data_IF_977232674424
#
_entry.id   IF_977232674424
#
_cell.length_a   1.000
_cell.length_b   1.000
_cell.length_c   1.000
_cell.angle_alpha   90.00
_cell.angle_beta   90.00
_cell.angle_gamma   90.00
#
_symmetry.space_group_name_H-M   'P 1'
#
loop_
_entity.id
_entity.type
_entity.pdbx_description
1 polymer ?
#
# COMPACT_ATOMS: atom_id res chain seq x y z
N UNK A 1 -2.37 29.59 -15.48
CA UNK A 1 -2.12 28.12 -15.56
C UNK A 1 -1.19 28.02 -14.34
N UNK A 2 0.05 29.99 -14.60
CA UNK A 2 1.29 29.66 -13.81
C UNK A 2 0.70 28.96 -12.29
N UNK A 3 -0.16 30.15 -11.93
CA UNK A 3 -0.89 30.23 -10.34
C UNK A 3 -0.64 28.61 -9.61
N UNK A 4 -1.73 28.06 -10.42
CA UNK A 4 -1.64 26.18 -10.76
C UNK A 4 -0.84 25.89 -10.30
N UNK A 5 0.64 26.02 -11.08
CA UNK A 5 1.98 25.63 -11.34
C UNK A 5 2.71 25.62 -9.74
N UNK A 6 2.08 27.19 -9.53
CA UNK A 6 3.11 27.08 -7.96
C UNK A 6 2.66 26.86 -6.97
N UNK A 7 1.00 26.39 -6.95
CA UNK A 7 0.45 26.18 -5.50
C UNK A 7 0.79 24.83 -5.49
N UNK A 8 0.64 23.63 -6.27
CA UNK A 8 1.45 22.48 -6.91
C UNK A 8 2.25 22.13 -6.38
N UNK A 9 3.36 22.78 -6.65
CA UNK A 9 4.79 22.90 -6.47
C UNK A 9 5.11 23.21 -5.01
N UNK A 10 4.46 24.32 -3.99
CA UNK A 10 3.84 24.57 -3.08
C UNK A 10 4.23 23.08 -2.30
N UNK A 11 2.78 22.68 -2.38
CA UNK A 11 2.20 21.80 -1.68
C UNK A 11 2.92 20.67 -1.60
N UNK A 12 3.55 19.88 -2.64
CA UNK A 12 4.29 19.10 -2.93
C UNK A 12 5.74 18.89 -2.23
N UNK A 13 6.37 20.53 -1.89
CA UNK A 13 7.10 20.53 -1.43
C UNK A 13 7.16 20.94 0.28
N UNK A 14 5.93 21.30 0.95
CA UNK A 14 5.60 21.30 1.94
C UNK A 14 5.50 19.54 2.54
N UNK A 15 4.78 18.58 1.55
CA UNK A 15 4.65 17.47 1.72
C UNK A 15 5.66 16.65 1.95
N UNK A 16 6.88 16.53 1.24
CA UNK A 16 7.83 16.16 0.65
C UNK A 16 8.72 16.21 1.97
N UNK A 17 8.88 17.76 2.08
CA UNK A 17 9.91 18.44 3.62
C UNK A 17 9.25 17.63 4.61
N UNK A 18 7.92 17.40 5.01
CA UNK A 18 7.86 17.22 6.45
C UNK A 18 8.35 15.25 6.26
N UNK A 19 7.57 14.78 4.85
CA UNK A 19 8.06 13.34 5.58
C UNK A 19 9.26 13.28 5.47
N UNK A 20 10.23 13.68 4.93
CA UNK A 20 12.02 13.53 4.72
C UNK A 20 12.30 13.81 5.80
N UNK A 21 11.75 15.15 6.99
CA UNK A 21 12.16 15.64 8.24
C UNK A 21 11.26 14.47 9.06
N UNK A 22 9.78 13.49 9.09
CA UNK A 22 10.22 12.20 9.79
C UNK A 22 10.53 11.09 9.67
N UNK A 23 10.90 10.60 8.23
CA UNK A 23 12.04 9.93 7.76
C UNK A 23 13.95 9.88 8.78
N UNK A 24 13.93 11.23 8.65
CA UNK A 24 15.30 11.24 9.40
C UNK A 24 15.25 11.48 10.77
N UNK A 25 14.19 11.56 11.22
CA UNK A 25 13.51 11.84 12.84
C UNK A 25 13.66 9.97 13.13
N UNK A 26 12.65 9.18 12.39
CA UNK A 26 12.91 7.83 12.67
C UNK A 26 14.03 7.03 12.59
N UNK A 27 14.94 7.25 11.93
CA UNK A 27 16.07 6.81 11.07
C UNK A 27 16.82 7.22 12.27
N UNK A 28 17.10 8.19 12.96
CA UNK A 28 18.36 9.01 14.11
C UNK A 28 17.78 8.12 15.30
N UNK A 29 15.95 8.07 15.70
CA UNK A 29 15.56 7.35 16.52
C UNK A 29 16.47 5.74 16.81
N UNK A 30 16.15 5.42 15.48
CA UNK A 30 16.46 3.72 15.72
C UNK A 30 17.79 3.18 15.57
N UNK A 31 18.65 4.80 14.74
CA UNK A 31 20.30 4.30 14.74
C UNK A 31 20.56 4.32 16.76
N UNK A 32 20.22 5.91 17.07
CA UNK A 32 20.35 5.47 18.46
C UNK A 32 19.96 4.44 19.28
N UNK A 33 19.02 4.11 19.10
CA UNK A 33 18.43 2.99 19.97
C UNK A 33 19.45 1.30 19.76
N UNK A 34 20.33 1.64 18.37
CA UNK A 34 21.11 0.57 18.33
C UNK A 34 22.17 0.69 19.02
N UNK A 35 22.91 1.49 18.88
CA UNK A 35 24.27 2.08 19.43
C UNK A 35 23.87 2.14 20.87
N UNK A 36 23.10 2.58 21.65
CA UNK A 36 22.84 2.65 23.30
C UNK A 36 22.48 0.96 23.78
N UNK A 37 22.31 0.06 22.54
CA UNK A 37 21.79 -1.54 23.00
C UNK A 37 23.29 -2.00 22.96
N UNK A 38 24.28 -1.72 21.84
CA UNK A 38 24.69 -2.33 21.54
C UNK A 38 26.51 -1.94 22.04
N UNK A 39 26.11 -0.31 22.77
CA UNK A 39 27.25 0.32 23.48
C UNK A 39 28.41 0.41 22.35
N UNK A 40 27.98 0.98 21.40
CA UNK A 40 29.03 0.91 20.02
C UNK A 40 28.10 1.59 19.11
N UNK A 41 29.28 2.35 18.17
CA UNK A 41 28.91 3.06 16.73
C UNK A 41 28.39 1.94 16.04
N UNK A 42 27.71 2.50 15.54
CA UNK A 42 26.45 2.12 14.41
C UNK A 42 27.53 1.27 13.27
N UNK A 43 27.26 0.37 12.90
CA UNK A 43 27.93 -0.48 11.45
C UNK A 43 27.28 0.22 10.24
N UNK A 44 27.95 0.08 8.95
CA UNK A 44 27.28 1.01 7.97
C UNK A 44 26.23 -0.01 7.09
N UNK A 45 26.73 -1.45 7.46
CA UNK A 45 25.50 -2.08 7.20
C UNK A 45 24.04 -2.60 7.89
N UNK A 46 24.26 -2.05 9.53
CA UNK A 46 23.32 -1.70 10.89
C UNK A 46 22.38 -0.59 10.22
N UNK A 47 23.41 0.55 9.63
CA UNK A 47 22.75 2.22 8.95
C UNK A 47 22.09 1.52 7.53
N UNK A 48 21.94 0.96 6.92
CA UNK A 48 21.85 0.80 5.37
C UNK A 48 20.33 -0.27 5.98
N UNK A 49 20.37 -1.18 6.65
CA UNK A 49 19.10 -1.83 7.08
C UNK A 49 18.05 -1.14 7.50
N UNK A 50 18.54 0.41 8.89
CA UNK A 50 17.74 0.86 8.78
C UNK A 50 17.29 1.91 8.09
N UNK A 51 17.74 2.06 6.77
CA UNK A 51 17.14 3.21 6.39
C UNK A 51 16.35 2.43 4.68
N UNK A 52 16.70 1.25 4.93
CA UNK A 52 15.89 0.13 4.10
C UNK A 52 14.29 -0.24 4.52
N UNK A 53 14.46 -0.07 6.08
CA UNK A 53 13.16 -0.05 6.76
C UNK A 53 12.27 1.18 6.51
N UNK A 54 13.53 2.33 7.17
CA UNK A 54 12.60 3.34 7.06
C UNK A 54 11.78 3.92 5.75
N UNK A 55 12.75 4.00 4.79
CA UNK A 55 12.08 3.72 3.50
C UNK A 55 10.79 3.22 2.94
N UNK A 56 11.14 2.10 3.19
CA UNK A 56 9.89 1.00 2.51
C UNK A 56 8.87 1.47 3.76
N UNK A 57 9.15 1.76 4.78
CA UNK A 57 7.60 2.05 6.08
C UNK A 57 7.06 3.22 5.30
N UNK A 58 8.08 4.32 4.75
CA UNK A 58 7.25 5.04 4.37
C UNK A 58 7.40 5.51 2.80
N UNK A 59 6.63 4.63 2.23
CA UNK A 59 6.29 4.68 0.88
C UNK A 59 8.01 4.56 -0.10
N UNK A 60 8.96 4.98 -0.09
CA UNK A 60 10.31 4.93 -0.76
C UNK A 60 10.71 4.05 -1.09
N UNK A 61 10.90 3.41 -2.80
CA UNK A 61 11.88 2.50 -2.30
C UNK A 61 13.34 3.09 -2.76
N UNK A 62 14.47 2.50 -2.25
CA UNK A 62 16.00 2.97 -3.10
C UNK A 62 15.93 3.00 -4.24
N UNK A 63 16.21 3.81 -5.32
CA UNK A 63 16.50 3.90 -6.55
C UNK A 63 17.87 2.70 -7.16
N UNK A 64 18.52 2.40 -6.33
CA UNK A 64 19.56 1.80 -6.87
C UNK A 64 19.44 0.30 -6.71
N UNK A 65 19.71 -0.07 -8.08
CA UNK A 65 19.27 -1.74 -8.41
C UNK A 65 18.22 -1.95 -9.59
N UNK A 66 18.38 -2.80 -10.56
CA UNK A 66 17.21 -2.78 -11.45
C UNK A 66 16.11 -2.94 -11.03
N UNK A 67 15.18 -3.69 -9.75
CA UNK A 67 13.71 -3.36 -9.51
C UNK A 67 13.94 -1.39 -9.58
N UNK A 68 14.81 -0.41 -8.92
CA UNK A 68 14.64 0.89 -8.62
C UNK A 68 14.34 1.36 -9.97
N UNK A 69 15.25 1.13 -11.01
CA UNK A 69 15.12 1.92 -11.94
C UNK A 69 13.88 1.19 -12.80
N UNK A 70 13.51 -0.02 -12.49
CA UNK A 70 12.22 -0.52 -13.27
C UNK A 70 10.98 0.85 -12.78
N UNK A 71 11.59 0.52 -11.39
CA UNK A 71 9.82 1.10 -10.58
C UNK A 71 9.82 2.56 -11.10
N UNK A 72 11.24 3.76 -11.21
CA UNK A 72 11.15 4.91 -11.83
C UNK A 72 10.39 4.83 -13.53
N UNK A 73 10.97 3.94 -14.19
CA UNK A 73 10.27 4.19 -15.23
C UNK A 73 8.41 3.64 -15.80
N UNK A 74 8.34 2.38 -14.22
CA UNK A 74 6.99 2.07 -14.19
C UNK A 74 6.19 3.61 -14.03
N UNK A 75 6.47 4.44 -12.99
CA UNK A 75 6.07 5.42 -12.42
C UNK A 75 5.37 6.88 -13.41
N UNK A 76 5.68 6.58 -14.59
CA UNK A 76 5.10 6.75 -15.91
C UNK A 76 3.28 6.48 -16.37
N UNK A 77 3.42 5.18 -16.15
CA UNK A 77 2.02 4.20 -16.29
C UNK A 77 1.71 3.89 -15.09
N UNK A 78 2.06 3.73 -13.62
CA UNK A 78 1.20 3.35 -12.84
C UNK A 78 1.56 4.24 -11.77
N UNK A 79 0.59 4.40 -11.17
CA UNK A 79 0.74 5.38 -9.82
C UNK A 79 1.34 4.55 -8.75
N UNK A 80 2.02 5.95 -8.26
CA UNK A 80 3.20 5.60 -7.32
C UNK A 80 4.13 4.02 -7.57
N UNK A 81 4.23 3.94 -8.35
CA UNK A 81 4.90 2.22 -8.26
C UNK A 81 5.54 2.03 -7.08
N UNK A 82 6.56 3.13 -6.89
CA UNK A 82 7.60 2.84 -5.41
C UNK A 82 6.50 2.45 -4.13
N UNK A 83 5.46 3.05 -3.70
CA UNK A 83 4.31 3.12 -2.73
C UNK A 83 3.65 1.38 -2.81
N UNK A 84 3.56 0.89 -4.01
CA UNK A 84 2.83 -0.31 -4.16
C UNK A 84 3.91 -0.95 -3.95
N UNK A 85 5.04 -1.75 -4.20
CA UNK A 85 6.28 -2.45 -4.22
C UNK A 85 6.80 -2.11 -2.31
N UNK A 86 6.77 -1.02 -1.77
CA UNK A 86 7.10 -0.95 -0.67
C UNK A 86 6.00 -1.47 0.23
N UNK A 87 4.74 -1.48 0.05
CA UNK A 87 3.76 -2.06 0.97
C UNK A 87 3.53 -3.69 0.75
N UNK A 88 4.04 -3.88 -0.67
CA UNK A 88 4.76 -5.69 -0.70
C UNK A 88 6.06 -5.98 0.25
N UNK A 89 6.92 -4.60 0.20
CA UNK A 89 8.05 -5.50 1.08
C UNK A 89 7.45 -5.12 2.57
N UNK A 90 6.82 -4.14 3.03
CA UNK A 90 6.33 -4.17 4.56
C UNK A 90 5.37 -5.42 4.66
N UNK A 91 4.52 -5.77 4.29
CA UNK A 91 3.62 -7.45 4.17
C UNK A 91 4.44 -8.41 4.11
N UNK A 92 5.93 -8.55 3.14
CA UNK A 92 6.67 -9.85 3.37
C UNK A 92 7.36 -9.48 4.42
N UNK A 93 7.60 -8.32 5.14
CA UNK A 93 8.69 -8.38 6.15
C UNK A 93 10.26 -8.19 5.47
N UNK A 94 10.55 -8.14 4.04
CA UNK A 94 11.95 -8.11 3.65
C UNK A 94 12.73 -7.45 4.28
N UNK A 95 12.27 -6.58 4.69
CA UNK A 95 13.41 -5.19 5.44
C UNK A 95 13.99 -5.67 6.84
N UNK A 96 13.23 -7.08 7.29
CA UNK A 96 13.82 -8.00 8.13
C UNK A 96 14.12 -8.62 7.94
N UNK A 97 13.99 -9.71 7.13
CA UNK A 97 15.05 -10.67 6.96
C UNK A 97 15.92 -10.15 6.10
N UNK A 98 16.08 -9.36 5.75
CA UNK A 98 17.67 -8.77 4.69
C UNK A 98 18.51 -8.21 6.10
N UNK A 99 17.75 -7.49 7.40
CA UNK A 99 18.71 -6.59 7.89
C UNK A 99 19.97 -7.53 8.77
N UNK A 100 20.92 -7.02 8.96
CA UNK A 100 22.07 -7.65 10.00
C UNK A 100 21.13 -7.55 11.51
N UNK A 101 21.66 -8.69 12.48
CA UNK A 101 21.03 -9.23 13.63
C UNK A 101 20.58 -8.23 14.34
N UNK A 102 21.66 -6.81 14.88
CA UNK A 102 20.63 -6.17 15.58
C UNK A 102 19.96 -5.09 14.77
N UNK A 103 19.99 -4.77 14.24
CA UNK A 103 19.24 -4.13 12.96
C UNK A 103 17.74 -5.06 12.97
N UNK A 104 17.61 -6.02 12.87
CA UNK A 104 17.05 -7.27 12.86
C UNK A 104 15.97 -7.20 14.03
N UNK A 105 15.93 -7.25 15.19
CA UNK A 105 15.51 -7.04 16.84
C UNK A 105 14.89 -5.78 16.81
N UNK A 106 15.43 -4.71 16.07
CA UNK A 106 14.82 -3.32 16.40
C UNK A 106 13.90 -3.19 15.11
N UNK A 107 14.31 -3.75 14.09
CA UNK A 107 12.98 -3.59 12.73
C UNK A 107 11.33 -4.54 13.39
N UNK A 108 12.09 -5.61 13.99
CA UNK A 108 10.96 -6.13 14.34
C UNK A 108 10.24 -5.64 15.59
N UNK A 109 10.75 -5.15 16.34
CA UNK A 109 10.47 -4.38 17.63
C UNK A 109 9.17 -3.28 16.81
N UNK A 110 9.20 -2.67 15.65
CA UNK A 110 8.98 -1.45 14.83
C UNK A 110 7.47 -2.35 14.46
N UNK A 111 7.59 -3.62 13.94
CA UNK A 111 6.67 -4.57 13.15
C UNK A 111 5.46 -4.52 14.63
N UNK A 112 6.23 -5.06 15.58
CA UNK A 112 5.29 -5.31 16.72
C UNK A 112 4.85 -4.66 16.92
N UNK A 113 5.01 -3.19 17.17
CA UNK A 113 4.66 -1.81 17.93
C UNK A 113 3.25 -1.40 16.67
N UNK A 114 3.84 -1.64 15.73
CA UNK A 114 2.71 -1.34 14.45
C UNK A 114 1.77 -2.16 14.74
N UNK A 115 1.78 -3.50 14.41
CA UNK A 115 0.60 -4.33 14.53
C UNK A 115 0.05 -4.44 16.25
N UNK A 116 0.62 -4.14 17.25
CA UNK A 116 -0.20 -3.76 18.26
C UNK A 116 -1.20 -2.00 18.11
N UNK A 117 -0.41 -1.54 17.48
CA UNK A 117 -0.98 -0.12 17.33
C UNK A 117 -2.45 -0.20 16.43
N UNK A 118 -2.45 -1.02 15.55
CA UNK A 118 -3.43 -1.53 14.48
C UNK A 118 -4.59 -2.19 15.33
N UNK A 119 -4.11 -3.28 16.14
CA UNK A 119 -4.84 -3.99 16.92
C UNK A 119 -5.58 -3.05 17.85
N UNK A 120 -5.51 -2.01 18.44
CA UNK A 120 -5.79 -0.85 19.61
C UNK A 120 -6.70 -0.20 18.67
N UNK A 121 -6.19 0.21 17.76
CA UNK A 121 -7.27 0.99 16.89
C UNK A 121 -8.82 0.40 16.32
N UNK A 122 -8.40 -1.05 16.22
CA UNK A 122 -9.60 -2.14 15.51
C UNK A 122 -10.18 -2.41 17.15
N UNK A 123 -9.42 -2.75 18.12
CA UNK A 123 -10.22 -2.99 19.30
C UNK A 123 -11.36 -1.86 19.76
N UNK A 124 -10.41 -0.40 19.73
CA UNK A 124 -11.37 0.61 20.28
C UNK A 124 -12.51 0.80 19.50
N UNK A 125 -12.43 0.86 17.95
CA UNK A 125 -13.51 0.36 16.62
C UNK A 125 -14.45 -0.41 17.06
N UNK A 126 -14.25 -1.36 17.34
CA UNK A 126 -15.35 -2.16 17.86
C UNK A 126 -15.88 -2.08 19.20
N UNK A 127 -15.08 -1.30 20.14
CA UNK A 127 -16.04 -0.97 21.03
C UNK A 127 -16.85 -0.10 21.04
N UNK A 128 -16.72 1.01 19.84
CA UNK A 128 -17.41 1.88 19.34
C UNK A 128 -18.56 1.71 18.77
N UNK A 129 -18.58 0.44 18.28
CA UNK A 129 -19.97 -0.40 17.62
C UNK A 129 -19.51 -0.67 16.37
N UNK A 130 -18.27 -0.28 16.17
CA UNK A 130 -18.07 -0.60 14.45
C UNK A 130 -17.78 -1.73 14.37
N UNK A 131 -17.71 -2.80 12.87
CA UNK A 131 -17.61 -3.93 12.23
C UNK A 131 -16.58 -4.29 11.34
N UNK A 132 -15.97 -5.72 11.69
CA UNK A 132 -14.37 -5.31 11.32
C UNK A 132 -14.54 -6.54 10.15
N UNK A 133 -14.51 -6.57 8.88
CA UNK A 133 -13.85 -7.64 8.29
C UNK A 133 -13.03 -8.72 8.12
N UNK A 134 -13.27 -9.74 8.35
CA UNK A 134 -11.90 -10.90 8.90
C UNK A 134 -11.68 -11.69 7.34
N UNK A 135 -12.77 -11.76 6.57
CA UNK A 135 -12.84 -13.22 5.25
C UNK A 135 -11.80 -11.84 4.27
N UNK A 136 -10.53 -13.10 4.26
CA UNK A 136 -9.36 -12.56 3.32
C UNK A 136 -9.98 -12.39 1.97
N UNK A 137 -11.73 -13.12 1.57
CA UNK A 137 -12.24 -13.24 0.11
C UNK A 137 -12.63 -12.00 -0.21
N UNK A 138 -13.06 -11.27 1.05
CA UNK A 138 -13.70 -9.88 0.81
C UNK A 138 -12.65 -8.81 0.29
N UNK A 139 -12.98 -7.84 -0.69
CA UNK A 139 -12.77 -6.36 -1.11
C UNK A 139 -12.28 -5.57 0.21
N UNK A 140 -13.00 -5.68 1.06
CA UNK A 140 -13.01 -4.79 2.44
C UNK A 140 -12.24 -5.39 3.66
N UNK A 141 -11.73 -6.66 2.83
CA UNK A 141 -10.71 -7.36 4.37
C UNK A 141 -10.03 -6.46 4.79
N UNK A 142 -9.83 -6.06 6.44
CA UNK A 142 -9.22 -5.09 6.92
C UNK A 142 -9.27 -3.98 7.04
N UNK A 143 -11.21 -3.51 6.88
CA UNK A 143 -10.79 -2.28 6.72
C UNK A 143 -12.33 -2.38 7.93
N UNK A 144 -12.40 -1.66 9.08
CA UNK A 144 -12.88 -1.53 10.07
C UNK A 144 -14.36 -0.55 9.58
N UNK A 145 -15.58 -1.31 10.01
CA UNK A 145 -16.75 -0.08 9.16
C UNK A 145 -17.62 0.44 10.33
N UNK A 146 -18.10 1.48 10.02
CA UNK A 146 -19.04 2.62 10.55
C UNK A 146 -20.03 2.70 9.71
N UNK A 147 -21.61 2.31 9.66
CA UNK A 147 -22.41 1.93 8.83
C UNK A 147 -21.19 2.25 7.44
N UNK A 148 -21.80 3.67 7.08
CA UNK A 148 -21.50 3.82 5.39
C UNK A 148 -19.57 4.18 5.93
N UNK A 149 -19.01 4.38 6.68
CA UNK A 149 -17.69 5.22 6.66
C UNK A 149 -16.96 3.70 6.76
N UNK A 150 -15.86 3.56 6.04
CA UNK A 150 -14.80 2.24 5.62
C UNK A 150 -13.34 3.03 6.23
N UNK A 151 -12.91 2.60 7.24
CA UNK A 151 -11.17 3.21 7.65
C UNK A 151 -10.31 1.73 7.44
N UNK A 152 -9.31 2.14 6.28
CA UNK A 152 -8.30 1.02 6.41
C UNK A 152 -7.32 1.82 7.13
N UNK A 153 -7.23 0.41 8.10
CA UNK A 153 -6.04 0.67 9.45
C UNK A 153 -4.75 0.48 9.21
N UNK A 154 -4.43 -0.39 7.66
CA UNK A 154 -3.40 -1.08 6.99
C UNK A 154 -3.09 -0.27 6.22
N UNK A 155 -3.09 0.88 5.39
CA UNK A 155 -2.77 1.75 4.55
C UNK A 155 -2.64 1.16 3.44
N UNK A 156 -3.79 0.03 2.71
CA UNK A 156 -3.93 -0.55 1.59
C UNK A 156 -2.96 -1.95 1.14
N UNK A 157 -2.64 -2.56 2.49
CA UNK A 157 -1.73 -3.65 2.53
C UNK A 157 -2.77 -4.91 2.23
N UNK A 158 -3.81 -5.04 2.66
CA UNK A 158 -5.07 -5.75 2.67
C UNK A 158 -5.16 -5.95 1.70
N UNK A 159 -5.65 -4.75 0.36
CA UNK A 159 -5.77 -5.24 -0.87
C UNK A 159 -4.62 -6.15 -1.57
N UNK A 160 -3.64 -6.58 -1.35
CA UNK A 160 -2.98 -7.66 -2.06
C UNK A 160 -2.78 -8.85 -1.64
N UNK A 161 -2.91 -8.75 -0.19
CA UNK A 161 -4.07 -10.41 0.53
C UNK A 161 -5.10 -10.79 0.25
N UNK A 162 -5.84 -9.89 -0.09
CA UNK A 162 -7.70 -10.35 -0.96
C UNK A 162 -6.90 -10.50 -2.65
N UNK A 163 -6.26 -9.87 -3.10
CA UNK A 163 -5.97 -10.11 -4.63
C UNK A 163 -5.11 -11.80 -4.53
N UNK A 164 -4.09 -12.03 -4.10
CA UNK A 164 -3.75 -13.20 -3.54
C UNK A 164 -4.79 -14.17 -3.13
N UNK A 165 -5.59 -13.85 -2.61
CA UNK A 165 -6.51 -15.13 -2.06
C UNK A 165 -7.51 -15.62 -2.85
N UNK A 166 -7.77 -14.82 -3.90
CA UNK A 166 -8.56 -14.89 -5.03
C UNK A 166 -8.24 -15.36 -6.33
N UNK A 167 -6.37 -15.27 -6.55
CA UNK A 167 -5.79 -15.79 -7.19
C UNK A 167 -5.71 -17.02 -6.90
N UNK A 168 -5.16 -17.52 -5.82
CA UNK A 168 -5.05 -18.98 -5.33
C UNK A 168 -5.45 -19.54 -4.92
N UNK A 169 -7.12 -19.32 -4.33
CA UNK A 169 -7.82 -19.86 -4.07
C UNK A 169 -8.88 -20.09 -4.74
N UNK A 170 -8.98 -19.65 -6.01
CA UNK A 170 -10.08 -18.91 -6.75
C UNK A 170 -11.69 -18.83 -6.40
N UNK A 171 -11.74 -18.26 -5.04
CA UNK A 171 -12.84 -17.36 -5.05
C UNK A 171 -12.96 -16.13 -4.40
N UNK A 172 -14.22 -15.14 -4.56
CA UNK A 172 -14.21 -13.51 -4.25
C UNK A 172 -15.42 -14.21 -2.93
N UNK A 173 -15.46 -12.87 -2.19
CA UNK A 173 -16.59 -12.30 -1.06
C UNK A 173 -17.02 -11.29 -2.12
N UNK A 174 -18.42 -11.42 -2.34
CA UNK A 174 -19.37 -10.05 -2.93
C UNK A 174 -19.60 -9.10 -1.30
N UNK A 175 -20.48 -7.95 -1.86
CA UNK A 175 -20.60 -7.25 -0.60
C UNK A 175 -22.12 -7.46 0.05
N UNK A 176 -22.88 -8.40 -0.43
CA UNK A 176 -23.55 -9.61 -0.11
C UNK A 176 -23.29 -10.01 0.74
N UNK A 177 -21.91 -11.08 0.67
CA UNK A 177 -21.75 -11.75 1.26
C UNK A 177 -21.58 -13.40 0.98
N UNK A 178 -22.17 -13.51 -0.34
CA UNK A 178 -21.91 -14.28 -1.08
C UNK A 178 -20.37 -14.84 -1.73
N UNK A 179 -20.07 -16.06 -1.46
CA UNK A 179 -19.13 -16.99 -1.90
C UNK A 179 -19.37 -17.26 -3.40
N UNK A 180 -18.49 -16.38 -4.29
CA UNK A 180 -18.48 -16.88 -5.86
C UNK A 180 -17.31 -16.93 -5.95
N UNK A 181 -17.18 -18.34 -7.32
CA UNK A 181 -15.79 -19.02 -7.57
C UNK A 181 -15.21 -17.86 -8.74
N UNK A 182 -13.98 -17.62 -8.85
CA UNK A 182 -13.76 -16.65 -9.65
C UNK A 182 -12.44 -18.01 -10.98
N UNK A 183 -12.77 -19.07 -10.66
CA UNK A 183 -11.99 -20.22 -11.43
C UNK A 183 -13.44 -21.26 -12.03
N UNK A 184 -12.68 -21.90 -13.31
CA UNK A 184 -13.80 -22.79 -13.71
C UNK A 184 -15.18 -22.02 -13.91
N UNK A 185 -16.49 -22.63 -13.60
CA UNK A 185 -17.44 -22.03 -14.31
C UNK A 185 -17.79 -20.76 -13.47
N UNK A 186 -17.19 -19.57 -14.06
CA UNK A 186 -17.66 -18.37 -13.27
C UNK A 186 -19.09 -18.16 -13.72
N UNK A 187 -19.96 -17.46 -12.84
CA UNK A 187 -20.93 -16.92 -13.07
C UNK A 187 -21.36 -16.32 -14.20
N UNK A 188 -22.48 -15.75 -14.71
CA UNK A 188 -22.59 -15.07 -15.65
C UNK A 188 -22.61 -13.63 -14.90
N UNK A 189 -21.94 -12.39 -15.54
CA UNK A 189 -21.62 -11.59 -14.78
C UNK A 189 -21.07 -10.93 -13.73
N UNK A 190 -20.10 -11.97 -13.34
CA UNK A 190 -18.88 -12.13 -12.95
C UNK A 190 -17.30 -12.23 -12.86
N UNK A 191 -16.36 -11.80 -12.12
CA UNK A 191 -15.03 -12.24 -12.99
C UNK A 191 -14.23 -12.74 -12.50
N UNK A 192 -13.86 -13.63 -13.65
CA UNK A 192 -12.51 -14.74 -13.80
C UNK A 192 -11.27 -14.17 -13.35
N UNK A 193 -10.56 -14.99 -12.40
CA UNK A 193 -8.77 -14.67 -12.21
C UNK A 193 -8.49 -13.41 -13.39
N UNK A 194 -8.73 -13.97 -14.12
CA UNK A 194 -7.69 -13.16 -15.55
C UNK A 194 -8.53 -11.23 -15.75
N UNK A 195 -9.62 -11.38 -15.27
CA UNK A 195 -10.53 -10.06 -15.31
C UNK A 195 -10.08 -9.33 -13.83
N UNK A 196 -9.76 -10.05 -12.74
CA UNK A 196 -9.91 -9.62 -11.74
C UNK A 196 -8.28 -9.07 -11.40
N UNK A 197 -7.82 -9.64 -12.42
CA UNK A 197 -6.14 -9.73 -12.08
C UNK A 197 -6.32 -7.90 -13.18
N UNK A 198 -6.88 -7.62 -14.37
CA UNK A 198 -6.65 -6.50 -15.16
C UNK A 198 -7.06 -5.80 -14.87
N UNK A 199 -8.37 -5.62 -13.60
CA UNK A 199 -9.03 -4.26 -13.04
C UNK A 199 -8.13 -4.11 -11.78
N UNK A 200 -7.40 -4.94 -11.17
CA UNK A 200 -6.54 -4.35 -10.15
C UNK A 200 -5.42 -3.18 -10.54
N UNK A 201 -4.98 -4.38 -12.12
CA UNK A 201 -3.91 -3.24 -12.75
C UNK A 201 -4.31 -2.34 -12.92
N UNK A 202 -5.59 -2.33 -13.49
CA UNK A 202 -6.43 -0.99 -13.76
C UNK A 202 -6.63 0.40 -13.02
N UNK A 203 -6.81 0.14 -11.84
CA UNK A 203 -7.01 0.27 -10.49
C UNK A 203 -5.83 1.34 -9.70
N UNK A 204 -4.58 0.71 -10.48
CA UNK A 204 -3.19 0.99 -10.19
C UNK A 204 -2.64 1.71 -11.42
N UNK A 205 -3.22 2.21 -12.39
CA UNK A 205 -2.72 3.34 -13.34
C UNK A 205 -2.71 4.45 -13.03
N UNK A 206 -1.75 5.01 -13.50
CA UNK A 206 -1.51 6.86 -13.29
C UNK A 206 -3.03 7.44 -13.91
N UNK A 207 -3.25 8.78 -13.40
CA UNK A 207 -4.74 9.40 -13.96
C UNK A 207 -4.50 9.43 -15.89
N UNK A 208 -3.77 9.94 -16.60
CA UNK A 208 -3.46 10.08 -17.92
C UNK A 208 -4.07 8.48 -18.61
N UNK A 209 -3.27 7.87 -18.55
CA UNK A 209 -3.21 6.52 -19.21
C UNK A 209 -4.64 5.38 -18.76
N UNK A 210 -4.57 5.71 -17.02
CA UNK A 210 -6.45 5.39 -16.80
C UNK A 210 -7.17 5.91 -16.92
N UNK A 211 -7.20 7.17 -17.33
CA UNK A 211 -8.52 8.02 -17.93
C UNK A 211 -8.43 7.15 -19.21
N UNK A 212 -7.20 7.40 -20.47
CA UNK A 212 -7.38 6.86 -21.53
C UNK A 212 -8.23 5.67 -21.59
N UNK A 213 -7.80 4.68 -20.59
CA UNK A 213 -8.33 3.04 -20.90
C UNK A 213 -10.06 3.69 -20.28
N UNK A 214 -10.36 4.50 -19.39
CA UNK A 214 -11.57 4.44 -18.98
C UNK A 214 -12.60 5.20 -20.82
N UNK A 215 -12.09 6.01 -21.20
CA UNK A 215 -12.50 6.72 -22.19
C UNK A 215 -12.53 5.88 -23.11
N UNK A 216 -11.77 4.91 -23.50
CA UNK A 216 -11.95 3.43 -24.89
C UNK A 216 -12.77 2.60 -24.37
N UNK A 217 -13.12 2.49 -23.01
CA UNK A 217 -13.82 1.52 -22.34
C UNK A 217 -15.20 1.69 -22.49
N UNK A 218 -15.55 3.22 -22.47
CA UNK A 218 -16.77 3.83 -21.63
C UNK A 218 -17.16 3.43 -19.94
N UNK A 219 -16.61 2.83 -19.30
CA UNK A 219 -16.69 3.28 -18.07
C UNK A 219 -15.39 3.28 -16.89
N UNK A 220 -15.87 3.62 -16.04
CA UNK A 220 -14.56 3.89 -15.06
C UNK A 220 -14.26 2.22 -14.60
N UNK A 221 -13.12 2.42 -13.49
CA UNK A 221 -12.31 1.06 -12.97
C UNK A 221 -13.21 0.92 -12.08
N UNK A 222 -14.75 1.19 -11.54
CA UNK A 222 -16.06 0.73 -11.08
C UNK A 222 -17.16 0.43 -11.28
N UNK A 223 -16.85 0.86 -12.63
CA UNK A 223 -17.77 0.04 -13.78
C UNK A 223 -18.75 1.46 -14.08
N UNK A 224 -18.48 2.56 -13.43
CA UNK A 224 -19.82 3.34 -13.77
C UNK A 224 -19.22 4.37 -15.13
N UNK A 225 -20.43 4.78 -16.01
CA UNK A 225 -19.89 5.12 -16.97
C UNK A 225 -18.96 6.57 -17.32
N UNK A 226 -17.82 6.61 -18.04
CA UNK A 226 -17.23 7.10 -18.08
C UNK A 226 -16.78 8.27 -19.34
N UNK A 227 -17.16 9.56 -19.25
CA UNK A 227 -17.16 10.15 -20.75
C UNK A 227 -15.58 11.20 -20.48
N UNK A 228 -15.10 11.27 -21.92
CA UNK A 228 -13.40 11.76 -21.84
C UNK A 228 -13.66 13.47 -20.78
N UNK A 229 -14.64 13.99 -21.06
CA UNK A 229 -15.19 15.13 -19.50
C UNK A 229 -14.79 14.89 -18.23
N UNK A 230 -15.38 14.14 -17.83
CA UNK A 230 -14.46 13.21 -16.03
C UNK A 230 -13.26 13.50 -16.10
N UNK A 231 -12.34 13.26 -17.26
CA UNK A 231 -10.90 13.74 -17.09
C UNK A 231 -10.23 14.78 -16.32
N UNK A 232 -11.57 15.93 -16.71
CA UNK A 232 -11.01 17.53 -16.79
C UNK A 232 -12.00 17.52 -15.30
N UNK A 233 -12.45 17.38 -14.27
CA UNK A 233 -12.66 17.36 -13.22
C UNK A 233 -12.10 16.56 -12.15
#
# INVERSE_FOLDING_TARGET
VKLWGVLVAAAERAYSTDLNRARRDLWKQLVWKVEKRERRDITLDEAKSISTFVNNSSGRIGSKGAMGTVAVGLNQVLWSTQLQLSRIRMLTGSSMWTASPAARRLIAGQYIRMLGSIGAIIGVGLLLGGDWEEDPRSGAIGKLRFGRLRLDVFAGIPQYIALAVRVIYGEQKTQQGAIIPTRGDVPFNQRGVASILGHFLWSKLAPIPGGTISAFAGENVIGQPFTPWDMLR
#
